data_IF_479679284984
#
_entry.id   IF_479679284984
#
_cell.length_a   1.000
_cell.length_b   1.000
_cell.length_c   1.000
_cell.angle_alpha   90.00
_cell.angle_beta   90.00
_cell.angle_gamma   90.00
#
_symmetry.space_group_name_H-M   'P 1'
#
loop_
_entity.id
_entity.type
_entity.pdbx_description
1 polymer ?
#
# COMPACT_ATOMS: atom_id res chain seq x y z
N UNK A 1 26.56 -0.22 -18.43
CA UNK A 1 24.86 0.15 -18.53
C UNK A 1 24.53 0.13 -16.92
N UNK A 2 24.14 0.89 -16.06
CA UNK A 2 24.01 0.94 -14.99
C UNK A 2 22.46 -0.24 -15.23
N UNK A 3 22.46 -1.27 -13.88
CA UNK A 3 21.23 -2.03 -14.05
C UNK A 3 20.85 -1.54 -12.91
N UNK A 4 19.47 -0.90 -13.71
CA UNK A 4 18.73 -0.06 -12.92
C UNK A 4 17.65 -0.97 -11.78
N UNK A 5 17.89 -2.30 -12.53
CA UNK A 5 16.60 -3.20 -11.60
C UNK A 5 17.62 -3.96 -10.22
N UNK A 6 18.93 -3.60 -9.91
CA UNK A 6 19.12 -4.37 -8.56
C UNK A 6 19.52 -2.75 -8.36
N UNK A 7 19.90 -1.47 -8.74
CA UNK A 7 19.78 -0.26 -7.73
C UNK A 7 18.22 -0.23 -7.01
N UNK A 8 17.50 -0.33 -7.70
CA UNK A 8 16.13 -0.27 -6.92
C UNK A 8 15.75 -1.53 -5.51
N UNK A 9 16.33 -2.53 -5.91
CA UNK A 9 16.31 -3.56 -5.18
C UNK A 9 17.57 -3.09 -4.00
N UNK A 10 18.54 -2.97 -4.59
CA UNK A 10 19.45 -2.84 -2.84
C UNK A 10 19.45 -1.47 -2.35
N UNK A 11 18.41 -0.47 -2.76
CA UNK A 11 17.95 0.48 -2.28
C UNK A 11 16.29 0.64 -1.54
N UNK A 12 16.30 -0.62 -1.16
CA UNK A 12 14.37 -0.29 -1.09
C UNK A 12 14.54 -0.41 0.54
N UNK A 13 13.91 0.84 0.34
CA UNK A 13 13.32 0.92 2.25
C UNK A 13 11.54 0.43 2.64
N UNK A 14 11.69 0.08 3.39
CA UNK A 14 10.27 -0.69 4.13
C UNK A 14 9.87 1.38 5.00
N UNK A 15 10.68 1.41 5.15
CA UNK A 15 9.92 3.20 5.89
C UNK A 15 9.65 4.10 5.13
N UNK A 16 10.53 4.14 3.96
CA UNK A 16 10.00 5.11 2.91
C UNK A 16 8.81 4.57 2.77
N UNK A 17 8.45 3.58 2.12
CA UNK A 17 7.56 2.64 1.46
C UNK A 17 6.31 2.86 2.51
N UNK A 18 5.89 2.69 3.59
CA UNK A 18 5.13 2.71 4.66
C UNK A 18 4.39 4.07 4.94
N UNK A 19 5.76 4.99 5.22
CA UNK A 19 5.61 5.89 5.27
C UNK A 19 4.80 7.19 4.28
N UNK A 20 4.97 6.41 2.86
CA UNK A 20 3.92 7.20 2.02
C UNK A 20 2.67 6.48 1.95
N UNK A 21 2.57 5.18 2.04
CA UNK A 21 1.45 4.56 2.09
C UNK A 21 0.29 4.85 2.70
N UNK A 22 0.80 5.22 4.14
CA UNK A 22 0.12 5.29 5.26
C UNK A 22 -0.33 6.71 5.24
N UNK A 23 0.32 7.93 4.09
CA UNK A 23 0.25 9.01 4.11
C UNK A 23 -1.15 8.77 3.06
N UNK A 24 -1.06 8.28 2.11
CA UNK A 24 -1.84 8.61 0.74
C UNK A 24 -3.39 8.11 1.40
N UNK A 25 -2.63 6.47 2.14
CA UNK A 25 -4.16 6.37 2.49
C UNK A 25 -4.92 7.48 3.98
N UNK A 26 -4.38 8.18 4.96
CA UNK A 26 -4.89 8.95 5.81
C UNK A 26 -5.52 10.56 4.83
N UNK A 27 -4.79 10.69 3.59
CA UNK A 27 -5.70 11.49 3.06
C UNK A 27 -6.86 10.92 2.13
N UNK A 28 -6.72 9.97 1.48
CA UNK A 28 -8.27 9.42 0.81
C UNK A 28 -9.20 9.02 1.70
N UNK A 29 -8.67 8.46 3.18
CA UNK A 29 -9.75 7.88 4.41
C UNK A 29 -10.48 9.35 4.66
N UNK A 30 -9.80 10.45 4.93
CA UNK A 30 -10.45 11.70 5.10
C UNK A 30 -11.02 12.13 4.13
N UNK A 31 -10.71 12.22 3.13
CA UNK A 31 -11.48 12.63 1.62
C UNK A 31 -13.05 12.06 1.35
N UNK A 32 -12.29 10.60 1.65
CA UNK A 32 -13.93 9.39 1.79
C UNK A 32 -14.88 10.10 2.75
N UNK A 33 -14.58 10.18 4.03
CA UNK A 33 -14.91 10.68 5.07
C UNK A 33 -16.14 11.66 4.41
N UNK A 34 -15.21 12.89 4.04
CA UNK A 34 -15.83 14.61 3.46
C UNK A 34 -16.67 14.14 2.72
N UNK A 35 -16.54 13.10 1.84
CA UNK A 35 -16.94 13.27 0.55
C UNK A 35 -18.86 12.48 1.18
N UNK A 36 -19.04 11.06 1.96
CA UNK A 36 -19.80 10.33 2.60
C UNK A 36 -20.50 11.53 3.33
N UNK A 37 -20.22 12.41 3.90
CA UNK A 37 -20.61 13.61 5.15
C UNK A 37 -21.46 14.33 3.93
N UNK A 38 -20.90 15.00 3.09
CA UNK A 38 -21.68 16.07 2.01
C UNK A 38 -23.09 15.21 1.29
N UNK A 39 -22.39 14.26 0.68
CA UNK A 39 -23.15 13.11 0.18
C UNK A 39 -24.25 13.38 0.98
N UNK A 40 -24.51 12.74 1.95
CA UNK A 40 -25.50 12.42 3.25
C UNK A 40 -26.33 13.93 4.07
N UNK A 41 -25.27 14.94 3.86
CA UNK A 41 -26.17 16.28 4.08
C UNK A 41 -26.80 16.85 2.82
N UNK A 42 -26.61 16.30 1.46
CA UNK A 42 -26.94 16.52 0.28
C UNK A 42 -28.39 16.16 -0.06
N UNK A 43 -28.80 14.94 0.25
CA UNK A 43 -29.83 13.86 0.46
C UNK A 43 -29.80 13.39 -0.83
N UNK A 44 -28.55 13.15 -1.67
CA UNK A 44 -28.16 12.66 -2.39
C UNK A 44 -28.45 10.69 -2.26
N UNK A 45 -28.74 10.04 -3.49
CA UNK A 45 -29.35 8.50 -3.49
C UNK A 45 -28.62 7.86 -2.29
N UNK A 46 -29.47 7.18 -1.47
CA UNK A 46 -29.26 6.28 -0.40
C UNK A 46 -27.75 5.64 -1.33
N UNK A 47 -28.02 4.68 -2.19
CA UNK A 47 -27.32 4.10 -3.16
C UNK A 47 -25.76 4.34 -3.07
N UNK A 48 -25.00 5.29 -3.71
CA UNK A 48 -23.87 5.75 -3.30
C UNK A 48 -23.09 5.61 -1.77
N UNK A 49 -24.12 5.94 -0.91
CA UNK A 49 -23.50 5.93 0.48
C UNK A 49 -23.07 4.21 0.81
N UNK A 50 -24.20 3.37 0.85
CA UNK A 50 -23.88 2.19 0.64
C UNK A 50 -22.72 1.61 0.14
N UNK A 51 -22.50 2.08 -0.79
CA UNK A 51 -21.56 1.70 -1.52
C UNK A 51 -19.86 1.96 -1.21
N UNK A 52 -19.82 2.91 -0.53
CA UNK A 52 -18.61 3.79 -0.26
C UNK A 52 -18.77 3.27 1.45
N UNK A 53 -19.62 2.96 2.00
CA UNK A 53 -19.66 2.15 3.51
C UNK A 53 -19.21 0.34 2.65
N UNK A 54 -19.58 0.23 1.95
CA UNK A 54 -19.04 -1.25 1.39
C UNK A 54 -17.76 -1.24 0.75
N UNK A 55 -16.98 -0.35 0.82
CA UNK A 55 -15.58 -0.42 0.57
C UNK A 55 -14.89 0.03 1.78
N UNK A 56 -15.02 0.56 2.43
CA UNK A 56 -14.48 0.20 4.12
C UNK A 56 -14.96 -0.62 4.41
N UNK A 57 -15.64 -1.73 4.48
CA UNK A 57 -15.81 -3.41 4.77
C UNK A 57 -15.07 -4.27 4.04
N UNK A 58 -14.19 -3.56 2.89
CA UNK A 58 -13.81 -4.76 1.73
C UNK A 58 -12.42 -5.57 2.72
N UNK A 59 -12.01 -5.08 3.59
CA UNK A 59 -11.34 -5.96 4.71
C UNK A 59 -11.76 -7.12 5.38
N UNK A 60 -13.31 -7.06 5.40
CA UNK A 60 -13.99 -7.84 5.92
C UNK A 60 -14.12 -9.46 4.47
N UNK A 61 -13.73 -9.05 3.32
CA UNK A 61 -13.55 -10.04 1.96
C UNK A 61 -12.26 -10.75 2.44
N UNK A 62 -11.20 -10.39 3.16
CA UNK A 62 -10.17 -10.76 3.15
C UNK A 62 -9.95 -11.80 4.47
N UNK A 63 -11.21 -11.81 5.21
CA UNK A 63 -11.58 -12.71 6.11
C UNK A 63 -11.97 -13.73 5.56
N UNK A 64 -12.31 -14.34 4.12
CA UNK A 64 -12.99 -15.67 3.66
C UNK A 64 -11.79 -15.71 2.71
N UNK A 65 -10.59 -15.61 2.37
CA UNK A 65 -9.90 -15.44 1.79
C UNK A 65 -8.67 -15.95 2.78
N UNK A 66 -8.45 -17.45 2.65
CA UNK A 66 -7.62 -17.94 3.97
C UNK A 66 -6.22 -18.50 3.59
N UNK A 67 -6.04 -17.80 1.82
CA UNK A 67 -4.72 -18.06 1.15
C UNK A 67 -3.60 -16.86 1.76
N UNK A 68 -2.32 -17.22 1.21
CA UNK A 68 -1.64 -16.04 1.54
C UNK A 68 -1.67 -15.47 0.00
N UNK A 69 -1.23 -14.25 0.29
CA UNK A 69 -1.36 -13.48 -1.11
C UNK A 69 -0.19 -13.11 -1.44
N UNK A 70 0.17 -13.49 -2.75
CA UNK A 70 0.96 -13.59 -3.74
C UNK A 70 1.38 -12.14 -3.82
N UNK A 71 3.02 -12.02 -4.05
CA UNK A 71 3.76 -10.66 -3.85
C UNK A 71 3.12 -10.10 -5.24
N UNK A 72 3.23 -10.41 -6.55
CA UNK A 72 2.44 -9.80 -7.51
C UNK A 72 0.92 -8.82 -7.25
N UNK A 73 0.07 -9.45 -6.39
CA UNK A 73 -1.32 -9.21 -6.18
C UNK A 73 -0.63 -7.89 -5.00
N UNK A 74 0.07 -8.10 -4.16
CA UNK A 74 0.27 -7.55 -3.31
C UNK A 74 0.76 -5.85 -3.81
N UNK A 75 1.32 -6.06 -5.20
CA UNK A 75 2.11 -5.33 -6.11
C UNK A 75 1.32 -4.29 -6.64
N UNK A 76 -0.14 -5.15 -7.17
CA UNK A 76 -0.93 -4.64 -7.96
C UNK A 76 -1.71 -3.62 -7.30
N UNK A 77 -2.07 -4.18 -5.82
CA UNK A 77 -3.03 -3.45 -4.87
C UNK A 77 -2.34 -2.54 -4.34
N UNK A 78 -1.14 -2.34 -4.08
CA UNK A 78 -0.20 -1.01 -3.69
C UNK A 78 0.04 -0.11 -4.35
N UNK A 79 0.21 -0.47 -6.05
CA UNK A 79 -0.04 0.73 -6.72
C UNK A 79 -1.49 1.18 -6.98
N UNK A 80 -2.54 0.31 -6.72
CA UNK A 80 -3.74 0.90 -7.20
C UNK A 80 -4.00 2.02 -5.98
N UNK A 81 -3.64 1.90 -5.00
CA UNK A 81 -3.60 2.83 -3.46
C UNK A 81 -2.95 3.72 -4.37
N UNK A 82 -1.73 3.85 -5.02
CA UNK A 82 -1.08 5.23 -5.41
C UNK A 82 -1.64 5.58 -6.92
N UNK A 83 -1.95 4.87 -7.33
CA UNK A 83 -2.62 5.85 -8.73
C UNK A 83 -3.67 6.54 -8.67
N UNK A 84 -4.80 5.63 -7.68
CA UNK A 84 -6.00 6.70 -7.25
C UNK A 84 -6.06 7.95 -6.96
N UNK A 85 -4.43 7.60 -5.63
CA UNK A 85 -4.53 8.63 -5.06
C UNK A 85 -4.16 9.86 -6.34
N UNK A 86 -3.06 9.47 -6.58
CA UNK A 86 -2.91 10.21 -8.42
C UNK A 86 -3.35 11.02 -9.05
N UNK A 87 -4.46 9.91 -9.21
CA UNK A 87 -5.49 10.22 -10.34
C UNK A 87 -6.72 11.52 -9.66
N UNK A 88 -7.09 11.33 -8.73
CA UNK A 88 -8.12 11.36 -7.57
C UNK A 88 -8.06 13.48 -7.70
N UNK A 89 -6.99 13.95 -8.19
CA UNK A 89 -7.24 15.65 -8.50
C UNK A 89 -7.07 16.09 -9.66
N UNK A 90 -7.38 15.09 -10.56
CA UNK A 90 -7.86 15.41 -11.57
C UNK A 90 -8.52 15.29 -12.34
N UNK A 91 -9.82 14.40 -11.57
CA UNK A 91 -10.80 14.16 -11.63
C UNK A 91 -12.02 15.45 -11.16
N UNK A 92 -13.17 15.14 -11.45
CA UNK A 92 -14.10 16.64 -10.93
C UNK A 92 -15.64 15.16 -11.04
N UNK A 93 -16.46 15.79 -10.04
CA UNK A 93 -17.85 14.55 -10.21
C UNK A 93 -17.36 13.44 -9.08
N UNK A 94 -18.48 13.10 -9.38
CA UNK A 94 -19.50 11.62 -8.77
C UNK A 94 -18.28 10.21 -8.25
N UNK A 95 -17.13 10.07 -9.67
CA UNK A 95 -16.72 9.26 -9.52
C UNK A 95 -15.04 9.25 -8.57
N UNK A 96 -14.91 10.68 -8.02
CA UNK A 96 -14.25 10.92 -6.97
C UNK A 96 -14.22 9.89 -5.47
N UNK A 97 -16.20 10.04 -5.10
CA UNK A 97 -16.36 8.75 -4.11
C UNK A 97 -15.70 7.52 -4.31
N UNK A 98 -15.81 6.91 -5.41
CA UNK A 98 -15.46 5.40 -5.89
C UNK A 98 -13.78 5.28 -5.89
N UNK A 99 -13.00 6.46 -6.22
CA UNK A 99 -11.43 6.10 -6.17
C UNK A 99 -11.06 6.38 -4.73
N UNK A 100 -11.73 7.11 -4.04
CA UNK A 100 -11.71 7.44 -2.39
C UNK A 100 -11.68 5.86 -1.76
N UNK A 101 -12.66 5.27 -1.75
CA UNK A 101 -13.64 4.53 -1.12
C UNK A 101 -12.40 3.11 -2.00
N UNK A 102 -11.83 2.64 -3.23
CA UNK A 102 -11.00 1.88 -4.03
C UNK A 102 -9.38 1.79 -2.99
N UNK A 103 -8.96 3.17 -3.21
CA UNK A 103 -7.37 3.21 -2.24
C UNK A 103 -8.15 3.03 -1.16
N UNK A 104 -9.04 3.22 -0.26
CA UNK A 104 -8.82 2.93 1.27
C UNK A 104 -9.22 1.47 1.30
N UNK A 105 -9.82 1.13 0.72
CA UNK A 105 -10.20 -0.70 0.39
C UNK A 105 -8.94 -1.35 0.13
N UNK A 106 -7.90 -0.60 -1.13
CA UNK A 106 -6.60 -1.66 -1.37
C UNK A 106 -6.07 -1.76 -0.09
N UNK A 107 -5.61 -0.14 0.54
CA UNK A 107 -5.11 0.01 1.53
C UNK A 107 -5.57 -1.51 2.84
N UNK A 108 -6.43 -1.08 2.98
CA UNK A 108 -7.47 -2.36 3.98
C UNK A 108 -7.11 -3.72 3.58
N UNK A 109 -6.64 -3.82 2.30
CA UNK A 109 -6.36 -5.43 1.97
C UNK A 109 -4.82 -5.54 1.72
N UNK A 110 -3.63 -4.63 1.35
CA UNK A 110 -2.62 -4.85 1.23
C UNK A 110 -1.94 -4.97 2.51
N UNK A 111 -2.15 -3.73 3.30
CA UNK A 111 -1.38 -3.77 5.34
C UNK A 111 -1.30 -4.86 5.97
N UNK A 112 -2.60 -5.48 6.26
CA UNK A 112 -3.03 -7.47 6.42
C UNK A 112 -2.33 -8.35 5.58
N UNK A 113 -1.94 -8.26 4.31
CA UNK A 113 -1.76 -9.12 3.88
C UNK A 113 -0.15 -8.85 3.73
N UNK A 114 0.36 -7.65 4.12
CA UNK A 114 1.68 -7.30 3.90
C UNK A 114 2.02 -8.02 5.52
N UNK A 115 1.71 -7.85 6.38
CA UNK A 115 1.94 -7.86 7.69
C UNK A 115 1.84 -9.72 8.24
N UNK A 116 0.94 -10.66 7.56
CA UNK A 116 1.10 -12.40 7.26
C UNK A 116 2.07 -12.66 6.76
N UNK A 117 2.53 -12.04 6.10
CA UNK A 117 3.90 -12.20 5.29
C UNK A 117 5.20 -11.59 6.18
N UNK A 118 5.34 -10.99 7.09
CA UNK A 118 6.72 -10.72 7.87
C UNK A 118 6.59 -11.57 9.29
N UNK A 119 6.02 -12.87 9.42
CA UNK A 119 6.23 -13.43 10.03
C UNK A 119 7.29 -13.88 10.89
N UNK A 120 8.78 -13.70 10.23
CA UNK A 120 9.89 -14.09 10.69
C UNK A 120 11.09 -12.87 10.78
N UNK A 121 10.61 -11.80 11.05
CA UNK A 121 10.96 -10.65 11.40
C UNK A 121 10.32 -9.46 12.10
N UNK A 122 9.29 -10.07 13.37
CA UNK A 122 8.20 -9.63 13.61
C UNK A 122 8.98 -8.10 14.85
N UNK A 123 10.35 -7.96 15.51
CA UNK A 123 10.58 -6.79 16.43
C UNK A 123 11.44 -5.67 15.17
N UNK A 124 11.70 -5.72 14.60
CA UNK A 124 12.62 -4.80 13.50
C UNK A 124 11.42 -4.23 12.68
N UNK A 125 10.61 -4.93 12.47
CA UNK A 125 9.59 -4.67 11.39
C UNK A 125 8.09 -3.75 12.03
N UNK A 126 8.15 -4.33 13.77
CA UNK A 126 6.77 -3.41 13.91
C UNK A 126 7.09 -2.08 14.35
N UNK A 127 8.44 -1.68 14.86
CA UNK A 127 8.93 -0.49 14.91
C UNK A 127 9.33 0.22 14.07
N UNK A 128 9.79 -0.43 13.00
CA UNK A 128 9.47 0.53 11.61
C UNK A 128 8.51 1.36 10.87
N UNK A 129 7.28 -0.30 11.04
CA UNK A 129 5.82 0.25 10.82
C UNK A 129 5.95 1.34 11.36
N UNK A 130 5.77 1.27 12.98
CA UNK A 130 5.35 2.50 13.90
C UNK A 130 6.09 3.65 13.63
N UNK A 131 7.40 3.83 13.42
CA UNK A 131 7.91 5.02 13.14
C UNK A 131 7.29 5.32 11.41
N UNK A 132 7.30 4.35 10.45
CA UNK A 132 6.64 4.89 9.24
C UNK A 132 5.06 5.86 9.47
N UNK A 133 4.28 4.84 10.93
CA UNK A 133 2.82 5.81 10.83
C UNK A 133 2.93 6.93 11.64
N UNK A 134 4.22 7.05 12.44
CA UNK A 134 3.88 8.17 13.00
C UNK A 134 4.51 9.20 12.27
N UNK A 135 5.52 8.98 11.18
CA UNK A 135 5.92 10.07 9.91
C UNK A 135 4.96 10.33 8.99
N UNK A 136 3.83 9.72 8.75
CA UNK A 136 2.90 9.55 7.63
C UNK A 136 2.06 10.92 8.21
N UNK A 137 2.12 10.26 9.43
CA UNK A 137 0.84 11.38 10.85
C UNK A 137 1.19 12.83 10.18
N UNK A 138 2.57 13.02 11.04
CA UNK A 138 3.41 14.09 10.98
C UNK A 138 3.42 15.18 9.25
N UNK A 139 3.45 14.34 8.57
CA UNK A 139 3.33 14.42 7.29
C UNK A 139 2.35 15.11 6.72
N UNK A 140 1.20 14.35 7.02
CA UNK A 140 -0.70 14.67 6.31
C UNK A 140 -0.77 15.77 7.54
N UNK A 141 -0.52 15.79 9.01
CA UNK A 141 -0.91 16.93 9.64
C UNK A 141 -0.13 18.93 8.60
N UNK A 142 1.46 18.31 8.45
CA UNK A 142 2.11 19.41 8.10
C UNK A 142 1.38 19.78 6.89
N UNK A 143 0.75 18.62 6.02
CA UNK A 143 0.60 19.35 4.34
C UNK A 143 -1.20 19.66 4.62
N UNK A 144 -1.78 19.60 5.59
CA UNK A 144 -2.53 20.17 6.24
C UNK A 144 -2.99 21.96 6.77
N UNK A 145 -1.84 22.08 7.65
CA UNK A 145 -1.78 22.99 8.38
C UNK A 145 -1.57 24.04 7.74
N UNK A 146 -0.64 23.79 6.28
CA UNK A 146 -0.28 24.89 5.64
C UNK A 146 -1.19 25.51 4.80
N UNK A 147 -2.32 24.93 4.58
CA UNK A 147 -2.98 25.80 3.43
C UNK A 147 -4.72 25.60 4.14
N UNK A 148 -5.12 25.79 5.27
CA UNK A 148 -6.26 25.86 5.72
C UNK A 148 -7.13 25.07 5.35
N UNK A 149 -7.10 23.80 5.86
CA UNK A 149 -7.94 22.80 6.21
C UNK A 149 -8.13 21.57 4.89
N UNK A 150 -7.63 21.83 3.91
CA UNK A 150 -7.44 21.22 2.65
C UNK A 150 -5.71 20.74 2.63
N UNK A 151 -5.84 19.84 1.75
CA UNK A 151 -4.13 19.36 1.95
C UNK A 151 -3.86 19.63 0.75
N UNK A 152 -2.59 20.57 0.81
CA UNK A 152 -1.59 21.04 -0.07
C UNK A 152 -1.62 20.14 -1.48
N UNK A 153 -0.82 19.19 -0.96
CA UNK A 153 -0.56 18.30 -2.27
C UNK A 153 -1.64 17.53 -2.77
N UNK A 154 -2.97 18.28 -2.98
CA UNK A 154 -4.02 18.39 -4.23
C UNK A 154 -4.26 19.36 -5.46
N UNK A 155 -3.53 20.58 -4.60
CA UNK A 155 -3.77 21.79 -5.07
C UNK A 155 -3.00 22.03 -6.42
N UNK A 156 -3.04 22.37 -7.47
CA UNK A 156 -2.27 23.25 -8.68
C UNK A 156 -0.98 23.10 -8.62
N UNK A 157 -0.23 23.82 -8.24
CA UNK A 157 1.52 23.42 -8.42
C UNK A 157 2.13 22.18 -7.33
N UNK A 158 1.41 22.39 -6.47
CA UNK A 158 1.62 21.68 -4.90
C UNK A 158 1.20 19.70 -5.14
N UNK A 159 0.83 19.63 -6.85
CA UNK A 159 0.37 18.41 -7.36
C UNK A 159 1.57 17.42 -7.23
N UNK A 160 2.75 18.25 -7.61
CA UNK A 160 4.50 17.73 -7.93
C UNK A 160 4.58 17.05 -6.72
N UNK A 161 4.15 17.51 -5.57
CA UNK A 161 4.35 16.98 -3.96
C UNK A 161 3.93 15.37 -4.14
N UNK A 162 2.54 15.75 -4.62
CA UNK A 162 2.09 13.82 -4.35
C UNK A 162 2.53 12.93 -5.54
N UNK A 163 3.12 13.34 -6.76
CA UNK A 163 3.47 13.12 -7.84
C UNK A 163 4.99 12.11 -7.57
N UNK A 164 6.02 13.26 -6.56
CA UNK A 164 7.09 13.02 -6.25
C UNK A 164 7.20 11.79 -5.41
N UNK A 165 6.09 11.89 -4.52
CA UNK A 165 5.87 10.95 -3.30
C UNK A 165 5.42 9.72 -4.06
N UNK A 166 4.45 9.39 -5.04
CA UNK A 166 3.79 8.34 -5.86
C UNK A 166 4.98 7.31 -6.70
N UNK A 167 5.93 8.58 -7.23
CA UNK A 167 7.05 7.38 -7.92
C UNK A 167 7.87 7.08 -7.18
N UNK A 168 7.60 7.61 -5.88
CA UNK A 168 9.08 7.07 -4.95
C UNK A 168 8.33 5.95 -4.22
N UNK A 169 7.33 5.99 -4.01
CA UNK A 169 6.50 4.89 -3.50
C UNK A 169 6.51 3.70 -4.54
N UNK A 170 6.18 3.99 -5.87
CA UNK A 170 6.34 3.12 -7.18
C UNK A 170 7.26 2.32 -7.00
N UNK A 171 8.62 3.09 -6.92
CA UNK A 171 9.98 2.16 -7.10
C UNK A 171 10.17 1.32 -6.16
N UNK A 172 9.25 2.07 -4.68
CA UNK A 172 9.92 1.00 -3.39
C UNK A 172 8.73 -0.54 -3.59
N UNK A 173 7.41 -0.35 -4.09
CA UNK A 173 7.08 -1.29 -4.82
C UNK A 173 7.59 -2.38 -5.72
N UNK A 174 8.39 -1.95 -6.59
CA UNK A 174 9.23 -2.35 -7.47
C UNK A 174 10.21 -3.12 -6.39
N UNK A 175 10.97 -2.66 -5.87
CA UNK A 175 11.80 -2.93 -5.18
C UNK A 175 11.51 -4.16 -3.84
N UNK A 176 10.32 -3.67 -3.58
CA UNK A 176 9.86 -4.91 -2.69
C UNK A 176 9.11 -6.35 -4.00
N UNK A 177 8.93 -6.47 -4.70
CA UNK A 177 8.71 -7.13 -5.61
C UNK A 177 9.80 -7.91 -6.29
N UNK A 178 10.83 -7.23 -6.05
CA UNK A 178 11.88 -7.62 -7.09
C UNK A 178 12.63 -8.74 -5.72
N UNK A 179 12.48 -8.29 -4.21
CA UNK A 179 13.56 -8.94 -3.26
C UNK A 179 12.46 -9.84 -3.58
N UNK A 180 10.90 -10.17 -3.49
CA UNK A 180 10.45 -11.59 -3.04
C UNK A 180 10.39 -12.45 -4.00
N UNK A 181 10.80 -11.99 -5.05
CA UNK A 181 11.06 -12.96 -6.31
C UNK A 181 12.08 -13.75 -6.06
N UNK A 182 13.32 -13.62 -5.32
CA UNK A 182 14.07 -14.07 -5.12
C UNK A 182 14.52 -14.68 -3.86
N UNK A 183 13.54 -14.53 -2.57
CA UNK A 183 13.29 -15.78 -1.92
C UNK A 183 12.43 -16.52 -2.03
N UNK A 184 11.61 -16.66 -3.18
CA UNK A 184 10.80 -17.72 -3.82
C UNK A 184 11.91 -18.57 -4.66
N UNK A 185 12.43 -17.99 -5.24
CA UNK A 185 13.95 -19.02 -6.13
C UNK A 185 14.82 -19.46 -5.63
N UNK A 186 15.28 -19.14 -4.09
CA UNK A 186 16.20 -19.35 -3.40
C UNK A 186 15.81 -20.78 -2.64
N UNK A 187 14.25 -20.48 -1.93
CA UNK A 187 13.60 -21.92 -1.76
C UNK A 187 13.36 -22.91 -2.61
N UNK A 188 13.04 -22.48 -3.55
CA UNK A 188 12.53 -23.70 -4.72
C UNK A 188 13.85 -24.52 -5.38
N UNK A 189 15.19 -23.42 -4.85
CA UNK A 189 16.49 -24.27 -5.39
C UNK A 189 16.92 -25.11 -4.63
N UNK A 190 16.56 -24.57 -2.89
CA UNK A 190 17.36 -25.41 -1.71
C UNK A 190 16.21 -26.57 -1.58
N UNK A 191 15.03 -26.49 -1.87
CA UNK A 191 13.71 -27.46 -1.77
C UNK A 191 14.38 -28.96 -3.31
N UNK A 192 14.71 -28.38 -4.14
CA UNK A 192 15.35 -29.48 -5.05
C UNK A 192 16.58 -29.94 -5.06
N UNK A 193 17.53 -29.29 -4.14
CA UNK A 193 18.71 -30.08 -3.85
C UNK A 193 18.22 -31.54 -3.76
N UNK A 194 18.31 -32.61 -4.01
CA UNK A 194 17.82 -33.79 -3.17
C UNK A 194 18.76 -34.51 -2.55
N UNK A 195 17.91 -34.13 -0.75
CA UNK A 195 18.54 -34.40 0.44
C UNK A 195 19.21 -35.78 -0.18
N UNK A 196 20.94 -35.07 0.40
CA UNK A 196 22.24 -36.26 0.35
C UNK A 196 21.53 -37.21 1.43
N UNK A 197 20.90 -37.78 2.39
CA UNK A 197 20.09 -38.45 2.95
C UNK A 197 20.37 -39.98 2.62
N UNK A 198 20.91 -40.33 1.27
CA UNK A 198 21.83 -41.77 0.76
C UNK A 198 22.78 -41.66 1.14
N UNK A 199 23.99 -40.88 1.56
CA UNK A 199 25.29 -41.31 2.40
C UNK A 199 25.21 -41.24 4.07
N UNK A 200 24.17 -41.62 4.43
CA UNK A 200 24.28 -41.75 5.98
C UNK A 200 24.15 -43.42 6.10
N UNK A 201 22.81 -43.88 5.51
CA UNK A 201 22.41 -45.42 5.46
C UNK A 201 23.90 -46.40 4.76
N UNK A 202 25.16 -45.56 3.78
CA UNK A 202 25.65 -46.98 3.47
C UNK A 202 27.35 -46.89 4.44
N UNK A 203 27.26 -46.48 5.57
CA UNK A 203 27.98 -46.26 7.09
C UNK A 203 27.64 -47.15 7.88
N UNK A 204 26.73 -47.65 7.95
CA UNK A 204 25.95 -48.37 9.44
C UNK A 204 25.79 -49.76 9.28
#
# INVERSE_FOLDING_TARGET
MIDFKNLIKNNYSELILFSIIFLFFFQMLSDLGERIYNYALLGLEPTLHILALLFLFSSLALLFFRKAISDKILFIVGELIIVTRLIEPLLKGEGLLILAGLSVSSFLIFFPAYFTRSKNKEQQTGITLGVSLALAVALSILFRTVNSTLDVSMYRWFQIIGWVLGILASLMLVGMLLRGEKIDQIKSTDEESPAKFGKILLLA
#
